data_IF_446407175770
#
_entry.id   IF_446407175770
#
_cell.length_a   1.000
_cell.length_b   1.000
_cell.length_c   1.000
_cell.angle_alpha   90.00
_cell.angle_beta   90.00
_cell.angle_gamma   90.00
#
_symmetry.space_group_name_H-M   'P 1'
#
loop_
_entity.id
_entity.type
_entity.pdbx_description
1 polymer ?
#
# COMPACT_ATOMS: atom_id res chain seq x y z
N UNK A 1 10.88 19.88 -0.78
CA UNK A 1 9.50 19.03 0.07
C UNK A 1 10.59 18.02 0.53
N UNK A 2 9.99 17.61 1.71
CA UNK A 2 10.42 16.47 2.41
C UNK A 2 8.97 15.28 1.75
N UNK A 3 9.55 14.40 1.18
CA UNK A 3 8.50 13.60 0.53
C UNK A 3 8.07 12.53 1.45
N UNK A 4 7.34 12.19 2.75
CA UNK A 4 7.70 11.01 3.39
C UNK A 4 6.07 10.58 3.12
N UNK A 5 6.08 9.43 3.00
CA UNK A 5 4.83 8.75 3.15
C UNK A 5 3.81 8.71 4.81
N UNK A 6 2.67 9.16 4.17
CA UNK A 6 2.12 9.21 5.87
C UNK A 6 1.00 8.06 5.92
N UNK A 7 0.94 8.06 7.07
CA UNK A 7 -0.15 7.07 7.92
C UNK A 7 -1.79 7.50 7.47
N UNK A 8 -2.45 6.80 6.82
CA UNK A 8 -3.82 6.89 6.30
C UNK A 8 -4.92 7.28 7.51
N UNK A 9 -4.09 6.58 8.88
CA UNK A 9 -5.70 6.49 10.30
C UNK A 9 -4.64 7.53 10.73
N UNK A 10 -3.75 8.48 10.90
CA UNK A 10 -2.97 8.71 11.79
C UNK A 10 -2.36 10.49 11.53
N UNK A 11 -2.39 10.27 10.14
CA UNK A 11 -1.70 11.18 9.55
C UNK A 11 -0.18 12.02 9.53
N UNK A 12 0.53 10.72 10.33
CA UNK A 12 1.69 11.12 10.54
C UNK A 12 2.54 10.62 9.80
N UNK A 13 3.97 11.26 9.46
CA UNK A 13 5.00 10.21 8.51
C UNK A 13 5.11 8.97 8.91
N UNK A 14 5.69 8.33 8.27
CA UNK A 14 6.27 6.84 8.33
C UNK A 14 7.18 7.30 8.47
N UNK A 15 8.18 6.56 9.40
CA UNK A 15 9.08 6.14 9.59
C UNK A 15 10.01 4.85 9.11
N UNK A 16 11.51 4.70 8.62
CA UNK A 16 11.45 3.58 8.21
C UNK A 16 10.90 3.13 7.40
N UNK A 17 10.04 3.56 6.35
CA UNK A 17 9.14 2.59 5.83
C UNK A 17 7.89 1.49 6.86
N UNK A 18 8.84 2.03 7.94
CA UNK A 18 7.61 1.15 8.78
C UNK A 18 5.62 0.55 8.88
N UNK A 19 5.38 0.11 7.85
CA UNK A 19 3.94 0.43 7.91
C UNK A 19 3.40 -0.79 6.94
N UNK A 20 2.17 -1.07 6.98
CA UNK A 20 1.31 -1.71 6.33
C UNK A 20 0.31 -1.48 5.18
N UNK A 21 0.22 -2.00 4.02
CA UNK A 21 -0.31 -1.81 2.96
C UNK A 21 -1.54 -2.47 2.87
N UNK A 22 -2.66 -2.26 3.44
CA UNK A 22 -3.91 -2.24 4.11
C UNK A 22 -5.18 -2.43 3.03
N UNK A 23 -5.93 -3.28 2.28
CA UNK A 23 -6.96 -3.11 1.40
C UNK A 23 -8.38 -3.56 1.97
N UNK A 24 -9.62 -3.68 1.39
CA UNK A 24 -10.84 -3.86 1.90
C UNK A 24 -10.64 -5.39 2.21
N UNK A 25 -11.55 -5.91 3.11
CA UNK A 25 -10.94 -7.05 3.20
C UNK A 25 -11.89 -8.38 2.17
N UNK A 26 -13.15 -7.19 1.47
CA UNK A 26 -14.72 -7.88 1.00
C UNK A 26 -14.09 -8.16 -0.49
N UNK A 27 -13.52 -7.41 -1.13
CA UNK A 27 -13.39 -7.48 -2.65
C UNK A 27 -12.01 -7.75 -2.93
N UNK A 28 -10.85 -7.59 -2.52
CA UNK A 28 -9.54 -8.00 -2.18
C UNK A 28 -9.05 -9.24 -3.82
N UNK A 29 -9.71 -10.11 -3.13
CA UNK A 29 -9.48 -11.16 -4.37
C UNK A 29 -10.25 -11.19 -5.78
N UNK A 30 -11.08 -10.15 -5.94
CA UNK A 30 -11.36 -10.00 -7.20
C UNK A 30 -10.36 -8.72 -8.20
N UNK A 31 -10.81 -7.89 -7.10
CA UNK A 31 -10.22 -6.44 -7.51
C UNK A 31 -9.67 -5.28 -6.14
N UNK A 32 -9.10 -5.31 -6.10
CA UNK A 32 -8.42 -3.56 -5.49
C UNK A 32 -8.74 -2.48 -5.75
N UNK A 33 -9.61 -1.69 -5.28
CA UNK A 33 -10.09 -0.72 -5.87
C UNK A 33 -8.74 0.44 -5.08
N UNK A 34 -9.11 0.45 -3.71
CA UNK A 34 -7.83 1.21 -3.05
C UNK A 34 -7.43 0.21 -2.05
N UNK A 35 -6.26 1.05 -1.38
CA UNK A 35 -5.33 0.54 -0.47
C UNK A 35 -5.33 1.88 0.28
N UNK A 36 -4.45 1.16 1.38
CA UNK A 36 -4.31 2.43 2.31
C UNK A 36 -2.94 2.13 3.41
N UNK A 37 -2.04 3.20 3.76
CA UNK A 37 -0.86 2.72 4.20
C UNK A 37 -0.66 3.37 5.96
N UNK A 38 -0.71 2.23 6.39
CA UNK A 38 -1.28 2.41 8.14
C UNK A 38 0.05 1.74 8.97
N UNK A 39 0.35 2.96 9.86
CA UNK A 39 1.17 2.77 10.55
C UNK A 39 1.28 1.79 11.73
N UNK A 40 2.61 0.87 11.54
CA UNK A 40 2.35 -0.33 13.08
C UNK A 40 1.32 0.22 14.33
N UNK A 41 1.44 1.25 14.81
CA UNK A 41 0.76 1.62 16.24
C UNK A 41 -0.83 1.84 15.66
N UNK A 42 -1.25 2.38 14.72
CA UNK A 42 -2.37 2.43 14.02
C UNK A 42 -2.81 1.25 13.74
N UNK A 43 -2.35 0.07 13.31
CA UNK A 43 -2.89 -1.56 13.10
C UNK A 43 -3.32 -1.93 14.20
N UNK A 44 -2.21 -2.19 15.32
CA UNK A 44 -2.48 -2.60 16.56
C UNK A 44 -3.93 -2.33 17.01
N UNK A 45 -4.26 -0.88 17.00
CA UNK A 45 -5.26 0.02 17.39
C UNK A 45 -6.59 -0.73 16.61
N UNK A 46 -6.84 -1.24 15.40
CA UNK A 46 -6.90 -1.50 14.70
C UNK A 46 -7.79 -2.60 14.87
N UNK A 47 -6.53 -3.75 15.50
CA UNK A 47 -6.74 -4.99 15.65
C UNK A 47 -7.14 -5.26 16.97
N UNK A 48 -6.96 -4.53 18.09
CA UNK A 48 -7.71 -4.39 19.63
C UNK A 48 -8.83 -4.08 19.11
N UNK A 49 -9.26 -2.87 18.43
CA UNK A 49 -10.66 -2.58 18.03
C UNK A 49 -11.71 -3.47 17.30
N UNK A 50 -11.04 -4.48 16.94
CA UNK A 50 -11.14 -5.30 16.07
C UNK A 50 -11.91 -4.69 14.42
N UNK A 51 -11.65 -3.44 14.16
CA UNK A 51 -12.07 -2.82 12.93
C UNK A 51 -10.67 -3.15 11.95
N UNK A 52 -9.56 -3.89 12.19
CA UNK A 52 -8.85 -4.14 11.83
C UNK A 52 -9.30 -5.61 10.76
N UNK A 53 -10.90 -6.17 11.21
CA UNK A 53 -11.41 -7.11 10.44
C UNK A 53 -11.81 -6.46 9.27
N UNK A 54 -12.33 -5.70 9.05
CA UNK A 54 -12.62 -4.92 7.48
C UNK A 54 -11.41 -4.80 6.55
N UNK A 55 -10.13 -4.53 7.03
CA UNK A 55 -8.82 -4.43 6.03
C UNK A 55 -8.17 -5.75 6.18
N UNK A 56 -7.67 -6.08 5.00
CA UNK A 56 -6.55 -7.36 4.90
C UNK A 56 -5.23 -6.98 4.35
N UNK A 57 -4.12 -6.91 5.21
CA UNK A 57 -2.64 -6.38 4.86
C UNK A 57 -2.10 -7.20 3.72
N UNK A 58 -2.01 -6.80 2.75
CA UNK A 58 -1.28 -6.89 1.09
C UNK A 58 0.52 -6.90 1.47
N UNK A 59 0.63 -6.18 1.77
CA UNK A 59 2.24 -5.91 2.13
C UNK A 59 2.60 -5.41 2.95
N UNK A 60 3.78 -5.46 3.68
CA UNK A 60 5.00 -4.71 3.99
C UNK A 60 5.27 -3.31 3.41
N UNK A 61 5.34 -1.74 3.89
CA UNK A 61 5.69 -0.94 3.32
C UNK A 61 7.15 -0.89 2.66
N UNK A 62 7.75 -1.74 3.34
CA UNK A 62 9.08 -1.94 3.23
C UNK A 62 9.68 -3.07 2.16
N UNK A 63 8.72 -3.48 2.12
CA UNK A 63 8.78 -4.26 0.63
C UNK A 63 8.66 -3.71 -0.35
N UNK A 64 7.61 -3.12 -0.58
CA UNK A 64 7.41 -2.04 -1.47
C UNK A 64 8.19 -1.33 -1.64
N UNK A 65 8.81 -0.57 -0.65
CA UNK A 65 10.41 -0.34 -0.76
C UNK A 65 11.60 -1.03 -1.99
N UNK A 66 12.00 -1.57 -1.23
CA UNK A 66 12.72 -2.72 -1.75
C UNK A 66 12.88 -3.37 -3.29
N UNK A 67 11.74 -3.90 -3.27
CA UNK A 67 11.21 -4.86 -4.69
C UNK A 67 10.40 -3.57 -5.48
N UNK A 68 10.33 -2.44 -5.17
CA UNK A 68 9.04 -1.88 -5.93
C UNK A 68 8.99 -2.30 -7.45
N UNK A 69 10.17 -2.18 -8.18
CA UNK A 69 10.88 -2.47 -9.81
C UNK A 69 10.03 -4.07 -10.04
N UNK A 70 10.06 -4.60 -9.15
CA UNK A 70 9.46 -5.99 -9.61
C UNK A 70 7.89 -6.03 -9.58
N UNK A 71 7.55 -5.37 -8.13
CA UNK A 71 5.96 -5.28 -7.82
C UNK A 71 5.50 -4.77 -9.56
N UNK A 72 6.02 -3.57 -9.89
CA UNK A 72 5.61 -2.53 -11.34
C UNK A 72 5.93 -3.37 -12.15
N UNK A 73 6.61 -3.95 -12.50
CA UNK A 73 6.83 -5.07 -13.38
C UNK A 73 5.31 -6.27 -13.39
N UNK A 74 5.27 -6.95 -12.35
CA UNK A 74 3.80 -7.57 -11.88
C UNK A 74 2.78 -7.00 -12.12
N UNK A 75 2.81 -6.44 -11.81
CA UNK A 75 1.60 -5.31 -12.13
C UNK A 75 1.26 -4.75 -13.84
N UNK A 76 2.88 -4.38 -14.24
CA UNK A 76 2.42 -4.37 -15.81
C UNK A 76 2.24 -5.79 -16.58
N UNK A 77 2.89 -6.49 -16.46
CA UNK A 77 2.38 -8.23 -16.93
C UNK A 77 0.87 -8.53 -16.55
N UNK A 78 0.30 -8.41 -15.73
CA UNK A 78 -0.97 -8.45 -15.11
C UNK A 78 -1.80 -7.70 -16.22
N UNK A 79 -2.00 -6.45 -16.14
CA UNK A 79 -2.56 -5.70 -17.52
C UNK A 79 -2.32 -5.98 -18.62
N UNK A 80 -1.24 -6.73 -19.57
CA UNK A 80 -0.51 -7.04 -20.31
C UNK A 80 -1.77 -7.75 -20.40
N UNK A 81 -1.96 -9.03 -19.78
CA UNK A 81 -2.79 -10.34 -20.09
C UNK A 81 -3.74 -9.84 -19.96
N UNK A 82 -4.88 -8.62 -19.65
CA UNK A 82 -6.04 -8.37 -19.43
C UNK A 82 -6.32 -8.46 -17.91
N UNK A 83 -5.46 -8.97 -16.92
CA UNK A 83 -6.02 -8.91 -15.67
C UNK A 83 -5.52 -7.86 -15.28
N UNK A 84 -6.71 -6.95 -14.71
CA UNK A 84 -7.14 -5.89 -13.87
C UNK A 84 -7.18 -6.07 -12.85
N UNK A 85 -6.83 -6.94 -11.60
CA UNK A 85 -6.96 -6.63 -9.80
C UNK A 85 -6.51 -5.41 -9.63
N UNK A 86 -5.93 -4.53 -10.04
CA UNK A 86 -6.22 -3.04 -9.39
C UNK A 86 -6.80 -2.19 -10.40
N UNK A 87 -7.23 -1.51 -9.66
CA UNK A 87 -7.90 -0.04 -10.26
C UNK A 87 -7.20 0.56 -10.49
N UNK A 88 -7.56 2.08 -11.67
CA UNK A 88 -6.50 2.95 -11.80
C UNK A 88 -6.30 3.88 -10.56
N UNK A 89 -6.86 4.14 -9.17
CA UNK A 89 -6.65 4.49 -8.62
C UNK A 89 -5.62 4.06 -7.54
N UNK A 90 -5.46 2.51 -7.55
CA UNK A 90 -4.48 1.93 -6.70
C UNK A 90 -3.41 2.07 -6.83
N UNK A 91 -2.95 1.98 -8.46
CA UNK A 91 -1.79 1.93 -9.61
C UNK A 91 -1.35 3.83 -9.47
N UNK A 92 -2.35 4.70 -9.50
CA UNK A 92 -1.78 6.02 -9.09
C UNK A 92 -0.92 5.69 -7.59
N UNK A 93 -1.69 5.18 -6.87
CA UNK A 93 -1.23 5.63 -5.39
C UNK A 93 0.20 4.81 -5.39
N UNK A 94 0.18 3.39 -5.93
CA UNK A 94 1.47 2.79 -6.41
C UNK A 94 2.69 3.79 -6.90
N UNK A 95 2.58 4.35 -8.00
CA UNK A 95 3.21 5.08 -8.39
C UNK A 95 4.11 5.93 -7.52
N UNK A 96 2.77 6.57 -6.89
CA UNK A 96 2.86 8.03 -5.81
C UNK A 96 4.44 7.34 -5.14
N UNK A 97 3.90 6.37 -4.59
CA UNK A 97 4.96 5.72 -3.13
C UNK A 97 6.02 5.61 -4.16
N UNK A 98 6.29 4.63 -5.48
CA UNK A 98 7.73 4.55 -5.93
C UNK A 98 8.10 5.92 -5.99
N UNK A 99 7.54 6.61 -6.71
CA UNK A 99 8.45 8.21 -6.57
C UNK A 99 8.85 8.67 -5.36
N UNK A 100 8.38 8.73 -4.01
CA UNK A 100 9.10 9.06 -3.08
C UNK A 100 10.15 8.24 -2.70
N UNK A 101 10.22 6.89 -2.93
CA UNK A 101 11.52 5.94 -2.84
C UNK A 101 12.57 6.35 -3.29
N UNK A 102 12.44 7.24 -4.53
CA UNK A 102 13.31 6.98 -5.96
C UNK A 102 14.12 8.45 -5.32
N UNK A 103 13.24 9.28 -4.66
CA UNK A 103 13.62 10.67 -3.79
C UNK A 103 14.37 10.68 -2.57
N UNK A 104 13.97 9.13 -1.84
CA UNK A 104 15.04 8.99 -0.30
C UNK A 104 16.38 8.25 -0.96
N UNK A 105 16.68 7.97 -2.12
CA UNK A 105 17.99 7.22 -2.49
C UNK A 105 19.14 8.26 -2.88
#
# INVERSE_FOLDING_TARGET
>A
MNTFVKCDECEKDIENWSANIMVDSSNFHERIEDFQVVCKPCTRDLDSTNRGSQLHNLWELSWLKNDYLDMEREIFEEMSIGRKRFSHEALLKINNIGRKINETN
#
